data_IF_634797785901
#
_entry.id   IF_634797785901
#
_cell.length_a   1.000
_cell.length_b   1.000
_cell.length_c   1.000
_cell.angle_alpha   90.00
_cell.angle_beta   90.00
_cell.angle_gamma   90.00
#
_symmetry.space_group_name_H-M   'P 1'
#
loop_
_entity.id
_entity.type
_entity.pdbx_description
1 polymer ?
#
# COMPACT_ATOMS: atom_id res chain seq x y z
N UNK A 1 8.53 -17.82 5.41
CA UNK A 1 8.06 -16.65 6.03
C UNK A 1 9.13 -15.76 6.69
N UNK A 2 9.19 -14.60 5.97
CA UNK A 2 10.12 -13.64 6.38
C UNK A 2 9.54 -12.71 6.96
N UNK A 3 9.87 -12.38 7.99
CA UNK A 3 9.61 -11.09 9.21
C UNK A 3 10.96 -10.27 9.55
N UNK A 4 10.56 -9.07 9.68
CA UNK A 4 11.52 -8.31 10.10
C UNK A 4 10.86 -7.21 11.46
N UNK A 5 11.90 -7.11 12.13
CA UNK A 5 12.08 -6.22 13.34
C UNK A 5 12.76 -4.99 13.30
N UNK A 6 12.57 -4.12 13.62
CA UNK A 6 13.45 -3.10 14.13
C UNK A 6 14.04 -3.28 15.58
N UNK A 7 14.93 -3.26 16.41
CA UNK A 7 15.83 -2.84 17.01
C UNK A 7 16.72 -1.50 17.93
N UNK A 8 15.80 -1.17 18.70
CA UNK A 8 16.67 0.24 18.85
C UNK A 8 17.41 0.30 19.74
N UNK A 9 18.56 0.95 20.20
CA UNK A 9 19.61 0.82 20.93
C UNK A 9 19.42 2.12 21.98
N UNK A 10 19.17 2.44 22.70
CA UNK A 10 18.68 3.74 23.26
C UNK A 10 20.02 4.13 23.52
N UNK A 11 21.31 3.54 24.14
CA UNK A 11 21.92 4.27 24.57
C UNK A 11 22.89 5.12 23.61
N UNK A 12 23.01 4.68 22.58
CA UNK A 12 23.61 4.96 20.88
C UNK A 12 22.87 5.79 20.41
N UNK A 13 21.41 5.44 20.20
CA UNK A 13 20.66 6.35 19.37
C UNK A 13 20.63 5.59 17.97
N UNK A 14 21.04 4.47 18.17
CA UNK A 14 21.20 2.93 16.62
C UNK A 14 19.69 2.28 16.41
N UNK A 15 19.56 2.82 15.33
CA UNK A 15 18.55 1.70 15.34
C UNK A 15 18.43 0.72 13.90
N UNK A 16 18.59 -0.94 13.54
CA UNK A 16 19.10 -1.94 13.53
C UNK A 16 17.59 -2.36 12.78
N UNK A 17 17.37 -2.78 11.16
CA UNK A 17 16.89 -3.97 11.04
C UNK A 17 17.16 -5.21 11.01
N UNK A 18 16.25 -6.08 11.71
CA UNK A 18 16.63 -7.66 11.66
C UNK A 18 15.53 -8.10 10.92
N UNK A 19 16.41 -9.22 10.21
CA UNK A 19 15.57 -10.02 9.52
C UNK A 19 15.63 -11.43 9.72
N UNK A 20 14.43 -12.12 9.88
CA UNK A 20 14.29 -13.72 10.13
C UNK A 20 13.71 -14.15 8.86
N UNK A 21 14.15 -15.45 8.42
CA UNK A 21 13.61 -16.39 7.28
C UNK A 21 13.11 -17.45 8.04
N UNK A 22 12.20 -18.07 7.63
CA UNK A 22 11.54 -19.22 8.59
C UNK A 22 11.77 -19.54 9.95
N UNK A 23 11.87 -18.40 10.60
CA UNK A 23 11.66 -18.39 12.48
C UNK A 23 13.47 -18.17 12.31
N UNK A 24 14.22 -18.28 11.33
CA UNK A 24 15.79 -17.94 11.76
C UNK A 24 16.15 -17.12 11.58
N UNK A 25 17.88 -16.26 12.27
CA UNK A 25 17.95 -14.81 11.97
C UNK A 25 18.73 -15.06 10.47
N UNK A 26 18.66 -14.25 9.63
CA UNK A 26 19.57 -14.06 8.31
C UNK A 26 20.34 -12.92 8.44
N UNK A 27 19.87 -11.71 8.56
CA UNK A 27 20.77 -10.50 8.19
C UNK A 27 20.38 -9.37 9.53
N UNK A 28 21.09 -8.74 9.64
CA UNK A 28 20.49 -7.10 10.12
C UNK A 28 20.96 -6.03 9.41
N UNK A 29 20.50 -4.97 9.28
CA UNK A 29 20.82 -3.97 8.47
C UNK A 29 20.94 -2.56 9.16
N UNK A 30 21.97 -1.63 9.27
CA UNK A 30 21.57 -0.45 10.11
C UNK A 30 21.14 0.58 9.61
N UNK A 31 20.02 0.92 10.19
CA UNK A 31 19.09 1.76 9.15
C UNK A 31 19.23 3.16 10.11
N UNK A 32 19.35 3.67 11.24
CA UNK A 32 20.08 4.86 11.96
C UNK A 32 21.12 4.50 12.29
N UNK A 33 22.30 5.74 11.86
CA UNK A 33 23.41 5.21 12.77
C UNK A 33 23.94 5.69 13.93
N UNK A 34 22.69 6.78 14.53
CA UNK A 34 23.39 7.20 15.96
C UNK A 34 24.97 7.21 16.03
N UNK A 35 25.45 7.09 17.33
CA UNK A 35 26.86 7.46 18.10
C UNK A 35 27.16 5.56 17.71
N UNK A 36 27.03 4.74 16.46
CA UNK A 36 27.55 3.90 16.33
C UNK A 36 29.20 3.89 16.18
N UNK A 37 30.15 3.71 16.98
CA UNK A 37 31.25 3.47 16.92
C UNK A 37 32.29 1.79 16.35
N UNK A 38 32.94 1.64 15.69
CA UNK A 38 33.35 0.23 15.15
C UNK A 38 33.26 -0.65 16.46
N UNK A 39 33.65 -1.03 17.76
CA UNK A 39 33.52 -2.15 18.83
C UNK A 39 32.28 -2.03 19.42
N UNK A 40 31.11 -1.41 18.81
CA UNK A 40 29.58 -1.43 19.28
C UNK A 40 29.16 -2.43 18.38
N UNK A 41 29.30 -2.67 16.76
CA UNK A 41 29.07 -3.76 16.15
C UNK A 41 29.01 -5.28 16.68
N UNK A 42 29.93 -5.68 16.94
CA UNK A 42 29.97 -6.91 18.43
C UNK A 42 29.08 -7.22 19.19
N UNK A 43 28.82 -5.76 19.91
CA UNK A 43 27.72 -6.07 21.04
C UNK A 43 26.06 -5.97 19.81
N UNK A 44 25.98 -5.69 19.30
CA UNK A 44 24.93 -5.61 17.60
C UNK A 44 24.41 -7.36 18.10
N UNK A 45 25.10 -8.34 17.64
CA UNK A 45 24.90 -9.18 17.58
C UNK A 45 24.47 -9.99 19.07
N UNK A 46 25.39 -9.73 19.87
CA UNK A 46 24.23 -10.01 21.14
C UNK A 46 23.05 -9.55 21.19
N UNK A 47 22.24 -8.88 20.94
CA UNK A 47 21.58 -8.18 21.08
C UNK A 47 20.09 -8.84 20.24
N UNK A 48 20.37 -9.48 19.43
CA UNK A 48 19.74 -10.30 18.75
C UNK A 48 19.63 -12.03 18.80
N UNK A 49 18.42 -12.11 18.74
CA UNK A 49 18.36 -13.83 19.17
C UNK A 49 18.21 -14.25 17.37
N UNK A 50 18.69 -15.73 17.49
CA UNK A 50 18.93 -16.33 16.58
C UNK A 50 17.91 -16.90 15.95
N UNK A 51 17.21 -17.31 17.06
CA UNK A 51 15.72 -18.14 16.56
C UNK A 51 14.69 -16.72 17.13
N UNK A 52 13.59 -16.53 16.01
CA UNK A 52 12.78 -15.66 16.63
C UNK A 52 11.53 -15.62 17.37
N UNK A 53 11.79 -17.51 17.59
CA UNK A 53 10.55 -17.18 18.91
C UNK A 53 11.20 -17.37 20.40
N UNK A 54 12.70 -16.95 20.39
CA UNK A 54 13.58 -16.34 21.54
C UNK A 54 13.37 -14.90 21.93
N UNK A 55 12.77 -14.46 20.65
CA UNK A 55 12.60 -12.91 20.57
C UNK A 55 11.79 -12.09 21.93
N UNK A 56 10.80 -12.77 22.50
CA UNK A 56 10.23 -12.42 23.72
C UNK A 56 10.92 -12.41 25.14
N UNK A 57 11.67 -13.58 25.07
CA UNK A 57 12.91 -13.27 25.91
C UNK A 57 13.79 -12.47 25.77
N UNK A 58 14.65 -11.85 24.67
CA UNK A 58 14.88 -10.66 24.87
C UNK A 58 14.70 -9.16 24.68
N UNK A 59 13.21 -9.31 24.71
CA UNK A 59 12.24 -7.94 24.96
C UNK A 59 12.44 -7.64 26.55
N UNK A 60 12.23 -8.75 27.17
CA UNK A 60 12.33 -9.20 28.95
C UNK A 60 13.53 -8.56 29.52
N UNK A 61 14.97 -9.16 28.90
CA UNK A 61 16.06 -9.55 29.08
C UNK A 61 16.89 -7.94 28.92
N UNK A 62 16.73 -7.42 27.90
CA UNK A 62 16.96 -6.26 27.57
C UNK A 62 16.08 -4.69 27.91
N UNK A 63 14.89 -4.89 28.76
CA UNK A 63 13.97 -4.11 29.10
C UNK A 63 14.77 -2.49 29.26
N UNK A 64 14.61 -1.56 28.89
CA UNK A 64 15.48 0.13 29.09
C UNK A 64 16.59 0.13 28.51
N UNK A 65 17.36 -0.98 28.02
CA UNK A 65 18.20 -0.95 26.79
C UNK A 65 17.86 -0.93 25.29
N UNK A 66 17.13 -1.89 25.01
CA UNK A 66 16.54 -2.52 23.77
C UNK A 66 15.22 -2.51 23.65
N UNK A 67 14.93 -1.29 22.46
CA UNK A 67 13.34 -1.33 22.10
C UNK A 67 13.08 -2.35 21.08
N UNK A 68 11.90 -3.35 20.81
CA UNK A 68 12.09 -3.96 20.04
C UNK A 68 10.46 -3.82 18.99
N UNK A 69 10.81 -3.51 18.12
CA UNK A 69 9.04 -3.48 17.26
C UNK A 69 9.22 -4.73 16.36
N UNK A 70 8.24 -4.80 15.72
CA UNK A 70 8.01 -5.74 14.35
C UNK A 70 7.45 -4.28 13.19
N UNK A 71 8.48 -5.01 12.01
CA UNK A 71 7.98 -4.29 10.97
C UNK A 71 6.80 -4.71 10.13
N UNK A 72 5.83 -4.08 10.44
CA UNK A 72 4.16 -4.65 10.01
C UNK A 72 4.83 -4.18 8.23
N UNK A 73 4.42 -4.89 7.07
CA UNK A 73 4.42 -4.33 5.98
C UNK A 73 3.61 -3.46 5.50
N UNK A 74 3.69 -2.32 5.51
CA UNK A 74 2.04 -1.48 5.24
C UNK A 74 2.19 -1.65 4.00
N UNK A 75 1.04 -2.24 3.58
CA UNK A 75 0.56 -2.14 2.19
C UNK A 75 0.93 -0.68 1.65
N UNK A 76 1.83 -0.96 -0.15
CA UNK A 76 1.72 0.35 -0.27
C UNK A 76 0.30 1.03 -0.96
N UNK A 77 0.58 2.31 -1.33
CA UNK A 77 -0.68 2.81 -1.63
C UNK A 77 -0.83 1.95 -3.29
N UNK A 78 0.51 1.85 -3.99
CA UNK A 78 0.13 1.39 -5.22
C UNK A 78 -0.18 -0.06 -5.14
N UNK A 79 0.35 -0.92 -4.28
CA UNK A 79 -0.24 -2.24 -4.05
C UNK A 79 -1.86 -2.30 -3.65
N UNK A 80 -2.39 -0.82 -3.23
CA UNK A 80 -3.89 -1.05 -3.14
C UNK A 80 -4.72 -0.58 -4.21
N UNK A 81 -3.83 0.47 -4.92
CA UNK A 81 -4.54 0.63 -6.62
C UNK A 81 -4.88 -0.48 -7.58
N UNK A 82 -3.54 -1.58 -6.54
CA UNK A 82 -3.56 -3.26 -8.02
C UNK A 82 -4.62 -3.97 -7.59
N UNK A 83 -4.55 -3.67 -6.02
CA UNK A 83 -5.90 -4.66 -5.42
C UNK A 83 -7.21 -4.32 -5.99
N UNK A 84 -7.27 -3.06 -5.60
CA UNK A 84 -8.61 -2.70 -6.06
C UNK A 84 -9.32 -2.71 -8.11
N UNK A 85 -7.98 -2.40 -8.51
CA UNK A 85 -8.50 -2.91 -10.05
C UNK A 85 -8.36 -3.99 -10.28
N UNK A 86 -7.78 -5.62 -9.52
CA UNK A 86 -7.87 -6.92 -9.34
C UNK A 86 -9.05 -7.77 -9.40
N UNK A 87 -9.49 -6.62 -8.31
CA UNK A 87 -11.06 -7.18 -7.87
C UNK A 87 -11.88 -6.97 -9.01
N UNK A 88 -11.67 -5.63 -9.08
CA UNK A 88 -12.60 -5.10 -10.11
C UNK A 88 -13.01 -6.05 -11.49
N UNK A 89 -11.41 -6.33 -11.94
CA UNK A 89 -11.71 -6.78 -13.31
C UNK A 89 -12.03 -8.66 -12.95
N UNK A 90 -11.66 -8.87 -11.79
CA UNK A 90 -12.12 -10.48 -11.58
C UNK A 90 -13.70 -10.37 -11.54
N UNK A 91 -14.39 -9.42 -10.75
CA UNK A 91 -15.79 -9.60 -10.68
C UNK A 91 -16.80 -9.05 -11.89
N UNK A 92 -15.76 -8.14 -12.59
CA UNK A 92 -16.69 -7.77 -13.96
C UNK A 92 -16.09 -8.86 -14.97
N UNK A 93 -15.36 -9.43 -15.01
CA UNK A 93 -14.83 -10.15 -16.38
C UNK A 93 -14.82 -11.63 -16.05
N UNK A 94 -14.88 -12.34 -14.83
CA UNK A 94 -15.36 -13.45 -14.50
C UNK A 94 -13.61 -14.31 -14.34
N UNK A 95 -12.69 -13.85 -14.43
CA UNK A 95 -11.70 -14.40 -15.08
C UNK A 95 -10.07 -13.63 -14.08
N UNK A 96 -9.46 -14.40 -14.31
CA UNK A 96 -8.01 -13.75 -13.77
C UNK A 96 -7.42 -12.96 -14.64
N UNK A 97 -7.17 -10.92 -14.03
CA UNK A 97 -6.31 -10.22 -15.07
C UNK A 97 -5.13 -10.90 -15.58
N UNK A 98 -4.64 -10.43 -16.81
CA UNK A 98 -3.17 -10.90 -17.02
C UNK A 98 -2.30 -9.07 -16.67
N UNK A 99 -2.12 -9.05 -15.59
CA UNK A 99 -1.48 -7.78 -15.53
C UNK A 99 -0.14 -7.85 -15.94
N UNK A 100 0.47 -7.27 -16.73
CA UNK A 100 1.99 -7.03 -17.23
C UNK A 100 2.81 -5.50 -16.97
N UNK A 101 4.27 -5.30 -17.11
CA UNK A 101 4.55 -4.30 -16.99
C UNK A 101 4.04 -3.08 -17.63
N UNK A 102 3.44 -2.79 -18.56
CA UNK A 102 2.82 -1.98 -19.47
C UNK A 102 1.53 -1.15 -18.32
N UNK A 103 0.94 -2.12 -17.65
CA UNK A 103 0.05 -2.17 -17.05
C UNK A 103 0.01 -1.26 -15.82
N UNK A 104 1.00 -2.11 -15.15
CA UNK A 104 1.65 -1.36 -13.66
C UNK A 104 2.23 -0.04 -14.13
N UNK A 105 2.65 0.00 -15.29
CA UNK A 105 3.13 2.14 -15.83
C UNK A 105 2.02 2.68 -15.92
N UNK A 106 0.84 2.18 -16.45
CA UNK A 106 -0.38 3.30 -16.47
C UNK A 106 -0.91 3.09 -15.40
N UNK A 107 -0.97 1.74 -14.54
CA UNK A 107 -1.77 2.51 -13.56
C UNK A 107 -0.73 3.50 -12.50
N UNK A 108 0.72 2.99 -12.33
CA UNK A 108 1.05 4.38 -11.97
C UNK A 108 0.68 5.51 -12.17
N UNK A 109 0.86 6.19 -13.89
CA UNK A 109 0.13 7.55 -14.52
C UNK A 109 -1.49 8.03 -13.65
N UNK A 110 -2.36 6.84 -13.75
CA UNK A 110 -3.48 6.73 -13.25
C UNK A 110 -3.28 7.46 -12.05
N UNK A 111 -3.03 6.68 -10.89
CA UNK A 111 -2.10 7.23 -9.31
C UNK A 111 -1.76 8.72 -9.56
N UNK A 112 -1.24 8.62 -10.32
CA UNK A 112 -0.22 10.24 -10.03
C UNK A 112 -1.28 11.48 -10.98
N UNK A 113 -2.38 10.72 -11.53
CA UNK A 113 -3.67 11.94 -11.95
C UNK A 113 -4.33 11.91 -11.05
N UNK A 114 -5.37 10.83 -10.17
CA UNK A 114 -5.67 11.22 -9.64
C UNK A 114 -5.58 12.08 -8.14
N UNK A 115 -3.98 11.28 -7.95
CA UNK A 115 -3.56 12.39 -6.61
C UNK A 115 -3.34 14.00 -6.98
N UNK A 116 -3.02 14.49 -7.94
CA UNK A 116 -3.49 15.65 -8.16
C UNK A 116 -4.39 16.56 -8.42
N UNK A 117 -5.10 15.64 -9.05
CA UNK A 117 -7.02 16.37 -8.81
C UNK A 117 -7.50 16.47 -6.82
N UNK A 118 -7.25 15.38 -6.31
CA UNK A 118 -7.77 15.24 -4.92
C UNK A 118 -6.63 15.68 -3.96
N UNK A 119 -5.30 16.11 -4.29
CA UNK A 119 -4.09 16.66 -3.08
C UNK A 119 -4.07 16.02 -1.97
N UNK A 120 -4.68 14.62 -2.07
CA UNK A 120 -4.71 13.33 -1.29
C UNK A 120 -4.36 12.37 -1.37
N UNK A 121 -3.62 11.26 -0.79
CA UNK A 121 -3.66 10.19 -1.62
C UNK A 121 -4.10 9.47 -0.64
N UNK A 122 -5.07 9.64 0.70
CA UNK A 122 -6.42 8.83 0.60
C UNK A 122 -7.33 9.01 0.02
N UNK A 123 -8.16 10.49 -0.14
CA UNK A 123 -9.03 10.76 -1.02
C UNK A 123 -8.76 10.23 -2.78
N UNK A 124 -7.54 10.16 -3.67
CA UNK A 124 -7.12 9.58 -4.75
C UNK A 124 -7.57 8.09 -4.36
N UNK A 125 -7.04 7.34 -4.24
CA UNK A 125 -7.91 5.99 -3.71
C UNK A 125 -8.89 5.67 -3.76
N UNK A 126 -9.90 6.49 -2.65
CA UNK A 126 -11.36 6.44 -2.90
C UNK A 126 -12.13 6.78 -4.32
N UNK A 127 -11.09 7.55 -4.30
CA UNK A 127 -11.68 8.32 -6.26
C UNK A 127 -11.67 7.12 -7.14
N UNK A 128 -10.91 6.49 -6.99
CA UNK A 128 -10.03 5.19 -7.73
C UNK A 128 -10.95 4.15 -7.31
N UNK A 129 -11.69 3.54 -6.32
CA UNK A 129 -12.37 2.75 -5.68
C UNK A 129 -14.24 2.89 -6.48
N UNK A 130 -14.00 4.58 -5.77
CA UNK A 130 -15.63 5.12 -6.50
C UNK A 130 -15.79 5.34 -8.51
N UNK A 131 -14.82 5.18 -9.14
CA UNK A 131 -14.63 5.25 -10.21
C UNK A 131 -15.15 3.55 -10.97
N UNK A 132 -13.89 2.68 -10.37
CA UNK A 132 -14.86 1.01 -10.67
C UNK A 132 -15.68 0.67 -10.17
N UNK A 133 -15.96 1.48 -8.92
CA UNK A 133 -17.63 0.85 -8.75
C UNK A 133 -18.71 0.97 -9.25
N UNK A 134 -18.72 2.35 -10.25
CA UNK A 134 -19.67 2.77 -10.98
C UNK A 134 -19.32 2.50 -12.37
N UNK A 135 -18.42 1.32 -12.36
CA UNK A 135 -18.08 0.62 -13.49
C UNK A 135 -19.45 0.22 -14.61
N UNK A 136 -20.14 -0.74 -14.05
CA UNK A 136 -21.56 -1.30 -14.65
C UNK A 136 -22.57 -0.41 -15.10
N UNK A 137 -22.31 1.29 -14.62
CA UNK A 137 -23.39 2.59 -14.98
C UNK A 137 -22.63 3.05 -15.99
N UNK A 138 -21.63 2.90 -16.59
CA UNK A 138 -21.04 3.60 -17.57
C UNK A 138 -21.80 3.56 -19.17
N UNK A 139 -21.38 4.19 -20.12
CA UNK A 139 -21.94 4.33 -21.34
C UNK A 139 -21.59 3.04 -22.19
N UNK A 140 -21.46 2.35 -22.79
CA UNK A 140 -21.38 0.81 -23.24
C UNK A 140 -20.09 1.14 -23.63
N UNK A 141 -19.32 2.67 -24.53
CA UNK A 141 -18.26 2.39 -24.67
C UNK A 141 -16.72 1.74 -23.69
N UNK A 142 -17.30 2.73 -22.47
CA UNK A 142 -16.84 2.47 -21.23
C UNK A 142 -16.66 0.53 -20.77
N UNK A 143 -18.02 0.76 -20.24
CA UNK A 143 -18.34 -1.14 -20.12
C UNK A 143 -17.50 -1.82 -20.54
N UNK A 144 -17.32 -1.69 -22.26
CA UNK A 144 -16.68 -3.00 -23.38
C UNK A 144 -14.79 -2.62 -22.70
N UNK A 145 -14.66 -1.89 -21.90
CA UNK A 145 -13.52 -1.41 -22.54
C UNK A 145 -12.52 -1.47 -20.49
N UNK A 146 -11.90 -2.27 -20.20
CA UNK A 146 -11.76 -2.61 -18.90
C UNK A 146 -10.37 -2.68 -17.99
N UNK A 147 -9.50 -2.90 -19.31
CA UNK A 147 -7.99 -2.37 -19.77
C UNK A 147 -7.40 -1.19 -19.00
N UNK A 148 -6.44 -1.25 -18.24
CA UNK A 148 -5.70 -0.03 -17.12
C UNK A 148 -4.98 0.49 -18.60
N UNK A 149 -4.74 0.12 -19.40
CA UNK A 149 -4.27 1.15 -20.93
C UNK A 149 -5.33 2.11 -21.48
N UNK A 150 -6.56 1.09 -21.35
CA UNK A 150 -7.68 2.09 -21.79
C UNK A 150 -8.17 3.30 -20.97
N UNK A 151 -8.19 2.89 -19.68
CA UNK A 151 -8.77 3.67 -18.35
C UNK A 151 -7.48 4.19 -18.15
N UNK A 152 -6.64 4.31 -18.67
CA UNK A 152 -5.70 5.67 -18.36
C UNK A 152 -5.95 6.80 -19.73
N UNK A 153 -6.05 6.58 -20.77
CA UNK A 153 -5.65 7.63 -22.07
C UNK A 153 -7.55 8.20 -21.70
N UNK A 154 -8.20 7.26 -21.48
CA UNK A 154 -10.10 8.23 -21.66
C UNK A 154 -10.05 8.45 -19.92
N UNK A 155 -8.81 8.54 -19.33
CA UNK A 155 -9.53 8.97 -18.08
C UNK A 155 -9.71 10.64 -17.02
N UNK A 156 -10.21 11.09 -17.80
CA UNK A 156 -10.95 12.56 -18.11
C UNK A 156 -12.34 12.27 -18.47
N UNK A 157 -12.55 11.45 -19.79
CA UNK A 157 -13.63 11.27 -20.17
C UNK A 157 -14.66 10.74 -18.73
N UNK A 158 -13.99 9.44 -18.42
CA UNK A 158 -14.38 8.48 -17.30
C UNK A 158 -14.60 9.62 -15.88
N UNK A 159 -13.76 10.24 -15.73
CA UNK A 159 -14.21 10.60 -14.53
C UNK A 159 -15.27 11.82 -14.59
N UNK A 160 -15.76 12.36 -15.94
CA UNK A 160 -16.97 12.70 -16.42
C UNK A 160 -18.40 12.28 -16.23
N UNK A 161 -18.12 11.14 -16.96
CA UNK A 161 -19.43 10.18 -16.42
C UNK A 161 -19.44 9.66 -15.26
N UNK A 162 -18.47 9.36 -14.64
CA UNK A 162 -18.76 8.95 -13.08
C UNK A 162 -19.41 9.72 -12.54
N UNK A 163 -19.46 11.19 -12.48
CA UNK A 163 -19.53 12.92 -11.87
C UNK A 163 -21.04 12.66 -12.53
N UNK A 164 -21.62 12.41 -13.82
CA UNK A 164 -22.87 12.44 -14.08
C UNK A 164 -24.07 11.53 -14.19
N UNK A 165 -23.16 10.05 -13.72
CA UNK A 165 -24.02 9.02 -13.06
C UNK A 165 -24.32 9.34 -11.64
N UNK A 166 -23.17 10.13 -10.78
CA UNK A 166 -23.44 10.20 -9.50
C UNK A 166 -24.66 11.71 -9.31
N UNK A 167 -24.42 12.37 -10.27
CA UNK A 167 -25.18 13.84 -10.61
C UNK A 167 -27.09 13.10 -10.37
N UNK A 168 -26.99 12.07 -11.16
CA UNK A 168 -28.54 11.10 -11.89
C UNK A 168 -28.64 10.57 -11.07
N UNK A 169 -27.95 9.58 -10.02
CA UNK A 169 -28.48 9.06 -8.91
C UNK A 169 -29.37 9.71 -7.95
N UNK A 170 -29.60 10.88 -7.94
CA UNK A 170 -30.04 11.59 -6.92
C UNK A 170 -31.40 10.89 -6.61
N UNK A 171 -31.78 10.07 -6.86
CA UNK A 171 -33.16 9.59 -6.65
C UNK A 171 -33.21 8.09 -5.83
N UNK A 172 -32.26 7.60 -5.31
CA UNK A 172 -31.95 5.81 -4.82
C UNK A 172 -30.26 6.13 -4.11
N UNK A 173 -30.44 6.73 -2.73
CA UNK A 173 -29.39 6.00 -2.05
C UNK A 173 -28.00 5.35 -2.14
N UNK A 174 -27.22 5.71 -2.74
CA UNK A 174 -25.93 5.17 -2.48
C UNK A 174 -24.57 5.76 -2.10
N UNK A 175 -23.93 5.44 -0.93
CA UNK A 175 -22.55 5.81 -0.25
C UNK A 175 -22.06 7.19 0.03
N UNK A 176 -22.31 8.00 0.74
CA UNK A 176 -22.18 9.59 0.66
C UNK A 176 -20.68 10.05 0.73
N UNK A 177 -19.75 8.95 1.55
CA UNK A 177 -18.25 9.53 1.10
C UNK A 177 -17.62 8.99 -0.03
N UNK A 178 -17.97 8.42 -0.84
CA UNK A 178 -17.32 8.26 -2.74
C UNK A 178 -17.85 9.40 -2.98
N UNK A 179 -18.84 9.76 -2.62
CA UNK A 179 -20.07 10.41 -3.24
C UNK A 179 -19.49 12.20 -2.96
N UNK A 180 -18.95 12.50 -2.02
CA UNK A 180 -18.94 13.45 -1.58
C UNK A 180 -17.20 14.38 -2.38
N UNK A 181 -16.37 12.79 -2.48
CA UNK A 181 -15.07 12.83 -3.44
C UNK A 181 -15.25 13.17 -4.20
N UNK A 182 -16.15 12.20 -5.29
CA UNK A 182 -16.35 12.98 -6.74
C UNK A 182 -17.18 13.98 -7.08
N UNK A 183 -18.34 14.47 -6.13
CA UNK A 183 -18.58 16.29 -5.93
C UNK A 183 -18.09 16.82 -5.73
N UNK A 184 -16.61 16.73 -5.27
CA UNK A 184 -15.91 18.05 -5.05
C UNK A 184 -14.75 18.21 -5.67
N UNK A 185 -14.84 17.41 -6.86
CA UNK A 185 -13.87 17.63 -8.45
C UNK A 185 -14.09 18.33 -9.20
#
# INVERSE_FOLDING_TARGET
>A
MTTHYHAHIIAIETKVKITYNNGSFKRFEIVKKGKLAPNHLLNIGRIIPIKEQDLTRFILEKEGKVIYSKIEKQVSLYAEYTTVWFDFYRNFMGIEPNFTKIDGANLKKIMDYLGKITNDSSASLELWKAMLANWDNMDDFHKNNTDIKYIYSQINKILSNVKRINESAYGGVSNDELQSIVNEL
#
